data_IF_341535719328
#
_entry.id   IF_341535719328
#
_cell.length_a   1.000
_cell.length_b   1.000
_cell.length_c   1.000
_cell.angle_alpha   90.00
_cell.angle_beta   90.00
_cell.angle_gamma   90.00
#
_symmetry.space_group_name_H-M   'P 1'
#
loop_
_entity.id
_entity.type
_entity.pdbx_description
1 polymer ?
#
# COMPACT_ATOMS: atom_id res chain seq x y z
N UNK A 1 1.00 -4.70 -23.28
CA UNK A 1 2.12 -5.36 -22.33
C UNK A 1 3.05 -5.52 -22.66
N UNK A 2 4.47 -5.43 -21.82
CA UNK A 2 5.95 -6.92 -22.58
C UNK A 2 6.02 -8.08 -21.91
N UNK A 3 6.06 -8.76 -22.35
CA UNK A 3 6.05 -10.26 -22.09
C UNK A 3 6.55 -10.40 -20.60
N UNK A 4 7.62 -9.85 -20.12
CA UNK A 4 8.00 -10.42 -18.58
C UNK A 4 6.77 -9.44 -17.78
N UNK A 5 6.02 -8.72 -18.13
CA UNK A 5 4.78 -8.11 -17.33
C UNK A 5 4.08 -9.48 -17.40
N UNK A 6 3.66 -10.04 -18.13
CA UNK A 6 2.82 -10.76 -18.46
C UNK A 6 3.34 -12.20 -17.50
N UNK A 7 4.77 -12.76 -17.85
CA UNK A 7 4.74 -13.81 -16.75
C UNK A 7 5.03 -13.34 -15.44
N UNK A 8 5.68 -11.93 -15.06
CA UNK A 8 5.20 -11.55 -13.73
C UNK A 8 3.71 -11.71 -13.13
N UNK A 9 2.56 -10.98 -13.90
CA UNK A 9 1.57 -11.36 -13.47
C UNK A 9 1.17 -12.93 -13.20
N UNK A 10 1.08 -13.70 -14.22
CA UNK A 10 1.06 -15.49 -14.26
C UNK A 10 1.48 -15.46 -13.26
N UNK A 11 2.85 -15.55 -12.68
CA UNK A 11 3.59 -16.54 -11.36
C UNK A 11 3.02 -16.01 -10.67
N UNK A 12 3.03 -14.41 -9.75
CA UNK A 12 1.82 -14.12 -9.06
C UNK A 12 0.75 -14.38 -8.56
N UNK A 13 0.04 -14.55 -9.82
CA UNK A 13 -1.14 -15.49 -9.58
C UNK A 13 -1.81 -16.60 -8.60
N UNK A 14 -0.06 -17.49 -9.38
CA UNK A 14 0.01 -18.76 -8.78
C UNK A 14 0.96 -18.93 -7.68
N UNK A 15 1.56 -17.98 -7.33
CA UNK A 15 1.58 -18.06 -5.77
C UNK A 15 0.32 -17.24 -4.60
N UNK A 16 -0.91 -16.78 -5.10
CA UNK A 16 -1.77 -16.63 -3.99
C UNK A 16 -2.72 -18.09 -3.80
N UNK A 17 -2.34 -18.95 -4.98
CA UNK A 17 -3.18 -20.28 -4.60
C UNK A 17 -1.89 -21.32 -5.01
N UNK A 18 -1.38 -21.61 -3.77
CA UNK A 18 -0.12 -22.46 -3.64
C UNK A 18 -0.20 -23.87 -3.90
N UNK A 19 -1.90 -24.42 -4.07
CA UNK A 19 -2.24 -25.72 -4.29
C UNK A 19 -2.32 -26.02 -5.82
N UNK A 20 -2.04 -24.95 -6.39
CA UNK A 20 -2.75 -24.90 -7.92
C UNK A 20 -1.11 -25.01 -8.80
N UNK A 21 -1.19 -25.85 -9.67
CA UNK A 21 -0.25 -26.37 -10.47
C UNK A 21 0.39 -24.37 -10.86
N UNK A 22 1.39 -24.47 -10.98
CA UNK A 22 2.57 -23.59 -11.80
C UNK A 22 1.74 -23.02 -13.34
N UNK A 23 1.80 -21.66 -13.61
CA UNK A 23 1.56 -21.77 -15.21
C UNK A 23 2.66 -21.76 -15.73
N UNK A 24 2.28 -22.23 -17.32
CA UNK A 24 3.82 -22.90 -18.27
C UNK A 24 4.31 -21.14 -18.40
N UNK A 25 5.50 -20.87 -18.35
CA UNK A 25 5.86 -19.70 -18.80
C UNK A 25 6.77 -20.13 -19.87
N UNK A 26 7.03 -19.02 -20.50
CA UNK A 26 7.96 -19.04 -21.69
C UNK A 26 9.48 -19.17 -21.50
N UNK A 27 10.20 -19.93 -21.89
CA UNK A 27 11.86 -20.08 -21.87
C UNK A 27 12.47 -18.52 -21.45
N UNK A 28 12.77 -18.55 -20.35
CA UNK A 28 13.37 -17.12 -19.72
C UNK A 28 14.99 -17.34 -19.84
N UNK A 29 15.80 -15.96 -20.10
CA UNK A 29 17.19 -16.17 -20.34
C UNK A 29 17.67 -15.57 -19.12
N UNK A 30 18.87 -15.60 -18.64
CA UNK A 30 19.29 -15.08 -17.51
C UNK A 30 19.24 -13.56 -17.31
N UNK A 31 19.56 -12.92 -18.42
CA UNK A 31 19.00 -11.03 -18.34
C UNK A 31 17.33 -10.97 -18.14
N UNK A 32 16.75 -11.66 -18.15
CA UNK A 32 14.89 -11.74 -18.30
C UNK A 32 14.71 -12.28 -16.66
N UNK A 33 15.72 -13.24 -16.49
CA UNK A 33 15.14 -13.49 -14.31
C UNK A 33 15.58 -12.43 -14.04
N UNK A 34 16.73 -11.75 -14.28
CA UNK A 34 17.25 -10.39 -13.73
C UNK A 34 16.04 -9.06 -13.30
N UNK A 35 15.76 -8.58 -14.80
CA UNK A 35 15.27 -8.10 -14.97
C UNK A 35 13.37 -8.49 -14.29
N UNK A 36 13.17 -9.63 -14.26
CA UNK A 36 11.66 -10.46 -13.59
C UNK A 36 12.36 -10.01 -11.93
N UNK A 37 13.46 -10.12 -11.22
CA UNK A 37 13.56 -9.98 -10.26
C UNK A 37 13.51 -8.69 -9.79
N UNK A 38 14.11 -7.61 -10.70
CA UNK A 38 14.27 -6.52 -10.61
C UNK A 38 12.53 -5.82 -10.73
N UNK A 39 11.53 -6.51 -11.11
CA UNK A 39 10.45 -6.22 -11.26
C UNK A 39 9.46 -6.14 -10.08
N UNK A 40 9.89 -7.60 -9.49
CA UNK A 40 9.10 -7.84 -8.61
C UNK A 40 9.67 -7.53 -7.29
N UNK A 41 10.55 -6.82 -7.13
CA UNK A 41 11.03 -5.71 -6.43
C UNK A 41 10.38 -5.02 -6.00
N UNK A 42 10.18 -4.10 -7.34
CA UNK A 42 9.45 -2.88 -7.78
C UNK A 42 7.99 -3.22 -7.31
N UNK A 43 7.88 -4.33 -7.32
CA UNK A 43 5.95 -4.49 -7.42
C UNK A 43 5.85 -4.66 -6.01
N UNK A 44 7.10 -4.82 -5.06
CA UNK A 44 7.01 -5.53 -3.41
C UNK A 44 6.68 -6.74 -3.29
N UNK A 45 6.79 -7.97 -4.47
CA UNK A 45 5.95 -9.26 -4.65
C UNK A 45 7.18 -10.26 -4.35
N UNK A 46 8.42 -9.81 -3.96
CA UNK A 46 9.73 -10.95 -4.35
C UNK A 46 9.54 -11.93 -3.94
N UNK A 47 9.12 -12.40 -2.52
CA UNK A 47 8.82 -13.60 -1.71
C UNK A 47 7.99 -14.58 -2.71
N UNK A 48 6.88 -13.90 -2.93
CA UNK A 48 5.71 -14.39 -3.05
C UNK A 48 6.03 -14.99 -4.23
N UNK A 49 6.79 -14.47 -5.49
CA UNK A 49 7.18 -15.25 -6.52
C UNK A 49 8.14 -16.30 -6.49
N UNK A 50 9.03 -15.76 -5.57
CA UNK A 50 9.79 -16.70 -5.20
C UNK A 50 9.49 -18.40 -4.54
N UNK A 51 8.52 -18.45 -4.38
CA UNK A 51 7.53 -19.53 -3.88
C UNK A 51 7.22 -20.49 -5.00
N UNK A 52 6.65 -19.44 -5.92
CA UNK A 52 6.23 -20.06 -7.39
C UNK A 52 7.45 -20.57 -7.99
N UNK A 53 8.14 -19.59 -8.05
CA UNK A 53 9.75 -20.19 -9.04
C UNK A 53 9.89 -21.39 -8.48
N UNK A 54 10.51 -22.06 -7.72
CA UNK A 54 11.09 -23.16 -6.81
C UNK A 54 9.53 -24.14 -7.00
N UNK A 55 8.43 -24.28 -7.62
CA UNK A 55 7.33 -25.06 -7.89
C UNK A 55 7.91 -25.30 -9.93
N UNK A 56 8.44 -24.57 -9.52
CA UNK A 56 8.25 -24.67 -11.82
C UNK A 56 8.69 -25.85 -11.87
N UNK A 57 8.95 -26.28 -12.97
CA UNK A 57 10.23 -27.36 -13.67
C UNK A 57 11.57 -27.12 -13.61
N UNK A 58 12.71 -27.75 -13.03
CA UNK A 58 13.53 -27.10 -12.65
C UNK A 58 14.56 -27.07 -13.91
N UNK A 59 14.11 -27.36 -15.15
CA UNK A 59 14.63 -25.99 -16.27
C UNK A 59 13.57 -25.26 -16.93
N UNK A 60 12.95 -25.19 -15.87
CA UNK A 60 12.14 -23.41 -16.32
C UNK A 60 12.13 -22.38 -15.12
N UNK A 61 13.60 -23.50 -14.14
CA UNK A 61 14.03 -21.99 -12.82
C UNK A 61 15.26 -21.18 -13.38
N UNK A 62 15.50 -20.14 -12.63
CA UNK A 62 16.59 -19.38 -12.91
C UNK A 62 17.94 -20.46 -12.06
N UNK A 63 18.97 -19.45 -12.85
CA UNK A 63 20.48 -20.24 -12.25
C UNK A 63 20.56 -19.94 -10.60
N UNK A 64 21.46 -21.27 -10.47
CA UNK A 64 22.08 -21.33 -8.78
C UNK A 64 22.21 -19.99 -8.08
N UNK A 65 22.63 -19.35 -8.57
CA UNK A 65 23.16 -18.21 -8.27
C UNK A 65 22.14 -16.81 -8.30
N UNK A 66 21.25 -16.68 -9.16
CA UNK A 66 19.75 -16.08 -9.16
C UNK A 66 18.88 -16.84 -8.09
N UNK A 67 18.83 -17.86 -8.01
CA UNK A 67 18.07 -18.71 -7.30
C UNK A 67 18.41 -18.14 -5.37
N UNK A 68 19.76 -18.51 -5.09
CA UNK A 68 20.18 -18.02 -3.55
C UNK A 68 20.09 -16.30 -3.72
N UNK A 69 20.17 -15.41 -4.79
CA UNK A 69 19.55 -14.12 -4.24
C UNK A 69 18.03 -13.80 -4.25
N UNK A 70 17.63 -14.51 -5.07
CA UNK A 70 15.67 -14.53 -4.16
C UNK A 70 15.78 -14.87 -2.92
N UNK A 71 16.26 -16.16 -2.52
CA UNK A 71 16.32 -16.47 -0.94
C UNK A 71 16.75 -15.63 -0.35
N UNK A 72 17.88 -15.19 -0.50
CA UNK A 72 18.68 -14.02 0.53
C UNK A 72 17.32 -12.70 0.53
N UNK A 73 16.93 -12.48 -0.09
CA UNK A 73 16.07 -11.50 -0.60
C UNK A 73 14.73 -11.65 0.23
N UNK A 74 13.76 -12.98 -0.04
CA UNK A 74 12.49 -13.26 0.59
C UNK A 74 13.10 -13.73 1.93
N UNK A 75 14.32 -14.22 2.59
CA UNK A 75 14.67 -14.07 3.64
C UNK A 75 14.63 -13.20 4.47
N UNK A 76 15.22 -11.65 3.94
CA UNK A 76 15.26 -9.88 4.52
C UNK A 76 14.02 -10.38 4.62
N UNK A 77 12.82 -10.38 3.97
CA UNK A 77 11.36 -9.36 4.08
C UNK A 77 11.09 -10.68 5.11
N UNK A 78 11.42 -11.54 5.41
CA UNK A 78 10.57 -12.51 6.41
C UNK A 78 11.17 -12.24 7.71
N UNK A 79 12.78 -11.66 7.75
CA UNK A 79 13.27 -11.21 9.37
C UNK A 79 12.47 -9.88 9.15
N UNK A 80 12.39 -9.12 8.71
CA UNK A 80 11.37 -7.68 8.64
C UNK A 80 10.55 -7.47 9.28
N UNK A 81 9.13 -8.72 8.69
CA UNK A 81 8.40 -8.82 8.83
C UNK A 81 8.09 -9.37 10.72
N UNK A 82 9.44 -9.97 10.86
CA UNK A 82 9.02 -10.56 12.15
C UNK A 82 9.85 -9.60 13.43
N UNK A 83 10.46 -8.63 12.81
CA UNK A 83 10.87 -7.69 13.78
C UNK A 83 9.77 -6.60 13.53
N UNK A 84 9.30 -6.03 12.91
CA UNK A 84 8.00 -5.40 13.11
C UNK A 84 6.46 -5.91 13.70
N UNK A 85 6.35 -7.08 13.31
CA UNK A 85 5.45 -7.96 14.36
C UNK A 85 5.86 -7.90 15.95
N UNK A 86 6.83 -8.06 16.49
CA UNK A 86 7.65 -7.55 17.57
C UNK A 86 7.21 -6.51 18.10
N UNK A 87 7.90 -5.15 17.43
CA UNK A 87 7.66 -3.98 17.39
C UNK A 87 6.20 -3.46 17.44
N UNK A 88 5.42 -3.62 16.74
CA UNK A 88 4.22 -3.77 16.89
C UNK A 88 3.64 -4.26 18.37
N UNK A 89 3.68 -5.22 18.73
CA UNK A 89 3.40 -5.96 20.27
C UNK A 89 3.81 -4.86 21.13
N UNK A 90 5.02 -4.60 20.90
CA UNK A 90 5.82 -4.29 22.58
C UNK A 90 5.22 -2.54 22.16
N UNK A 91 5.00 -2.09 21.03
CA UNK A 91 4.46 -0.56 21.43
C UNK A 91 3.23 -0.33 22.07
N UNK A 92 1.95 -1.45 21.06
CA UNK A 92 0.41 -0.99 21.57
C UNK A 92 0.51 -1.95 22.90
N UNK A 93 1.42 -2.84 23.28
CA UNK A 93 1.21 -2.87 24.87
C UNK A 93 1.96 -1.82 25.74
N UNK A 94 3.02 -1.23 25.56
CA UNK A 94 3.45 -0.31 25.90
C UNK A 94 2.12 1.09 26.05
N UNK A 95 1.55 1.62 24.96
CA UNK A 95 0.30 2.37 24.90
C UNK A 95 -1.10 1.64 25.65
N UNK A 96 -1.38 0.88 25.39
CA UNK A 96 -2.61 0.37 26.26
C UNK A 96 -2.47 0.12 27.66
N UNK A 97 -0.91 -0.15 28.02
CA UNK A 97 -0.72 -0.42 29.32
C UNK A 97 -0.72 1.19 30.01
N UNK A 98 -1.20 2.35 29.39
CA UNK A 98 -1.21 4.09 29.74
C UNK A 98 -2.64 4.44 28.81
N UNK A 99 -3.24 3.31 29.15
CA UNK A 99 -5.00 3.76 28.45
C UNK A 99 -4.61 4.47 26.76
N UNK A 100 -3.50 4.03 26.16
CA UNK A 100 -3.99 4.90 24.90
C UNK A 100 -4.39 3.55 23.93
N UNK A 101 -5.13 3.50 23.28
CA UNK A 101 -5.91 3.03 22.42
C UNK A 101 -5.04 2.99 20.98
N UNK A 102 -4.79 1.87 20.26
CA UNK A 102 -3.78 1.72 19.16
C UNK A 102 -4.50 1.11 17.90
N UNK A 103 -4.62 1.26 17.17
CA UNK A 103 -5.17 0.31 15.96
C UNK A 103 -3.38 0.10 14.62
N UNK A 104 -3.16 -0.86 14.49
CA UNK A 104 -2.53 -1.34 13.42
C UNK A 104 -2.68 -0.86 12.16
N UNK A 105 -2.74 -0.45 11.33
CA UNK A 105 -3.57 0.26 10.17
C UNK A 105 -2.60 -0.38 8.96
N UNK A 106 -3.33 -0.90 7.97
CA UNK A 106 -2.41 -1.19 6.44
C UNK A 106 -1.47 -2.18 6.65
N UNK A 107 -0.54 -2.17 5.74
CA UNK A 107 1.36 -2.95 6.31
C UNK A 107 1.00 -4.31 6.60
N UNK A 108 1.24 -4.62 7.92
CA UNK A 108 1.66 -5.69 8.90
C UNK A 108 0.19 -6.03 8.83
N UNK A 109 -0.96 -5.17 9.10
CA UNK A 109 -1.87 -6.11 9.59
C UNK A 109 -3.17 -6.50 8.62
N UNK A 110 -2.54 -5.96 7.15
CA UNK A 110 -2.93 -6.87 6.42
C UNK A 110 -2.26 -7.98 5.79
N UNK A 111 -1.28 -8.83 6.00
CA UNK A 111 -0.67 -9.31 6.13
C UNK A 111 -1.00 -10.53 6.36
N UNK A 112 -2.44 -10.98 6.91
CA UNK A 112 -2.64 -12.24 7.04
C UNK A 112 -3.36 -12.74 5.92
N UNK A 113 -3.81 -11.63 5.23
CA UNK A 113 -4.80 -12.09 4.11
C UNK A 113 -3.75 -12.90 2.74
N UNK A 114 -2.37 -12.77 3.14
CA UNK A 114 -1.71 -13.44 2.12
C UNK A 114 -1.81 -15.03 2.54
N UNK A 115 -1.62 -15.86 1.82
CA UNK A 115 -1.53 -17.24 1.78
C UNK A 115 0.07 -17.55 2.84
N UNK A 116 1.01 -17.05 2.65
CA UNK A 116 2.30 -16.60 3.40
C UNK A 116 2.45 -15.26 4.46
N UNK A 117 1.72 -14.72 5.93
CA UNK A 117 1.80 -13.58 5.93
C UNK A 117 3.30 -12.76 6.27
N UNK A 118 4.42 -13.56 6.44
CA UNK A 118 5.35 -13.12 6.51
C UNK A 118 6.31 -12.64 4.92
N UNK A 119 5.21 -12.76 3.86
CA UNK A 119 6.01 -12.85 2.68
C UNK A 119 5.27 -11.31 2.28
N UNK A 120 4.28 -11.02 2.63
CA UNK A 120 3.63 -10.07 2.15
C UNK A 120 5.01 -8.81 2.85
N UNK A 121 5.71 -8.28 1.81
CA UNK A 121 7.09 -7.18 2.69
C UNK A 121 6.00 -5.94 2.94
N UNK A 122 6.91 -5.09 4.03
CA UNK A 122 6.56 -4.17 4.87
C UNK A 122 7.49 -3.08 4.65
N UNK A 123 6.76 -1.76 4.82
CA UNK A 123 7.58 -0.78 4.74
C UNK A 123 7.31 -0.11 6.48
N UNK A 124 6.80 0.76 6.58
CA UNK A 124 6.49 0.93 7.81
C UNK A 124 5.52 0.36 8.57
N UNK A 125 5.87 0.55 9.69
CA UNK A 125 4.56 0.59 10.96
C UNK A 125 3.49 2.02 11.03
N UNK A 126 2.17 1.94 10.99
CA UNK A 126 1.21 2.84 10.86
C UNK A 126 0.14 2.21 12.05
N UNK A 127 0.14 3.22 13.14
CA UNK A 127 -0.68 2.90 14.35
C UNK A 127 -1.39 4.44 14.23
N UNK A 128 -2.76 4.02 14.52
CA UNK A 128 -3.46 5.20 14.73
C UNK A 128 -3.95 5.44 16.20
N UNK A 129 -3.88 6.13 16.69
CA UNK A 129 -3.93 6.73 18.29
C UNK A 129 -4.80 7.52 18.69
N UNK A 130 -6.05 7.16 19.72
CA UNK A 130 -7.10 7.77 20.27
C UNK A 130 -6.67 9.08 21.10
N UNK A 131 -5.17 8.80 21.26
CA UNK A 131 -4.31 10.38 21.99
C UNK A 131 -3.09 10.13 21.38
N UNK A 132 -2.93 10.71 20.54
CA UNK A 132 -1.06 10.73 19.96
C UNK A 132 -0.54 11.48 20.40
N UNK A 133 -0.90 12.61 21.53
CA UNK A 133 0.38 13.11 22.36
C UNK A 133 0.55 12.98 23.25
N UNK A 134 -0.26 12.01 23.87
CA UNK A 134 0.25 11.25 25.30
C UNK A 134 1.14 9.93 24.37
N UNK A 135 0.78 9.43 23.21
CA UNK A 135 1.48 7.83 22.91
C UNK A 135 2.99 9.08 22.10
N UNK A 136 2.83 10.41 21.68
CA UNK A 136 4.06 10.76 21.38
C UNK A 136 5.29 10.89 22.62
N UNK A 137 4.49 11.33 23.61
CA UNK A 137 5.13 11.53 25.29
C UNK A 137 5.85 10.34 25.80
N UNK A 138 5.15 9.19 25.73
CA UNK A 138 4.98 7.95 26.19
C UNK A 138 6.55 7.79 25.41
N UNK A 139 6.82 7.75 23.81
CA UNK A 139 8.29 7.48 23.14
C UNK A 139 8.89 8.11 23.28
N UNK A 140 9.09 10.00 23.73
CA UNK A 140 10.03 10.66 24.12
C UNK A 140 10.76 10.14 25.58
N UNK A 141 9.81 9.95 25.81
CA UNK A 141 10.51 9.37 27.74
C UNK A 141 11.05 7.93 27.32
N UNK A 142 10.94 7.22 26.22
CA UNK A 142 11.88 6.10 26.16
C UNK A 142 13.33 6.93 25.61
N UNK A 143 13.61 7.98 25.30
CA UNK A 143 14.47 8.87 24.54
C UNK A 143 14.71 8.80 23.32
N UNK A 144 13.80 8.60 22.56
CA UNK A 144 13.40 8.43 21.46
C UNK A 144 12.96 9.89 20.59
N UNK A 145 13.98 10.89 19.80
CA UNK A 145 13.08 11.32 18.99
C UNK A 145 12.27 10.97 17.77
N UNK A 146 11.16 12.45 17.91
CA UNK A 146 10.12 12.27 16.97
C UNK A 146 10.28 13.19 16.46
N UNK A 147 9.67 13.12 15.01
CA UNK A 147 9.55 13.58 13.78
C UNK A 147 8.11 14.25 13.48
N UNK A 148 7.72 15.48 13.68
CA UNK A 148 6.28 16.22 13.92
C UNK A 148 5.97 17.15 12.56
N UNK A 149 7.06 16.84 11.43
CA UNK A 149 6.98 17.55 9.98
C UNK A 149 5.61 17.77 9.36
N UNK A 150 4.69 16.68 9.83
CA UNK A 150 3.72 16.07 9.32
C UNK A 150 2.50 16.55 10.09
N UNK A 151 1.64 16.90 9.55
CA UNK A 151 0.00 17.03 10.23
C UNK A 151 -0.77 15.84 10.48
N UNK A 152 -0.12 15.15 9.90
CA UNK A 152 -1.49 14.02 9.90
C UNK A 152 -0.85 12.74 10.98
N UNK A 153 0.57 12.52 11.12
CA UNK A 153 1.16 11.39 11.69
C UNK A 153 2.77 12.01 12.33
N UNK A 154 2.63 11.84 13.35
CA UNK A 154 4.49 11.84 13.79
C UNK A 154 5.36 10.30 13.67
N UNK A 155 6.86 10.67 13.17
CA UNK A 155 7.30 9.46 12.44
C UNK A 155 8.83 9.70 13.78
N UNK A 156 8.94 8.19 14.01
CA UNK A 156 10.35 7.68 14.79
C UNK A 156 10.79 6.40 14.10
N UNK A 157 11.74 6.19 15.07
CA UNK A 157 12.46 4.92 14.92
C UNK A 157 12.66 3.77 16.06
N UNK A 158 11.70 2.99 16.18
CA UNK A 158 12.02 1.99 17.14
C UNK A 158 12.25 0.91 16.72
N UNK A 159 13.41 0.58 17.21
CA UNK A 159 14.15 -0.75 17.24
C UNK A 159 14.87 -1.19 15.76
N UNK A 160 14.70 -0.13 15.70
CA UNK A 160 15.09 -0.13 13.54
C UNK A 160 14.16 -0.18 12.78
N UNK A 161 12.84 0.40 13.30
CA UNK A 161 11.62 0.13 12.24
C UNK A 161 11.12 2.00 12.51
N UNK A 162 10.84 1.96 11.07
CA UNK A 162 10.19 3.40 11.37
C UNK A 162 8.78 3.62 11.49
N UNK A 163 7.88 4.03 12.55
CA UNK A 163 6.79 3.62 12.74
C UNK A 163 6.13 5.32 12.54
N UNK A 164 5.02 5.49 12.12
CA UNK A 164 3.62 6.72 12.05
C UNK A 164 2.77 6.50 12.69
N UNK A 165 3.12 7.18 14.06
CA UNK A 165 1.91 7.46 15.05
C UNK A 165 0.99 8.28 14.67
N UNK A 166 -0.19 8.13 14.11
CA UNK A 166 -0.95 8.87 13.31
C UNK A 166 -2.42 9.71 14.09
N UNK A 167 -2.38 10.63 13.94
CA UNK A 167 -3.47 11.58 15.15
C UNK A 167 -4.99 11.97 13.94
N UNK A 168 -4.26 11.62 12.29
CA UNK A 168 -5.79 11.70 11.47
C UNK A 168 -5.65 10.21 10.81
N UNK A 169 -6.57 9.67 10.54
CA UNK A 169 -6.71 8.34 9.46
C UNK A 169 -6.76 8.88 7.69
N UNK A 170 -7.08 10.20 8.09
CA UNK A 170 -6.93 10.79 6.33
C UNK A 170 -6.82 12.18 6.31
N UNK A 171 -5.84 12.98 5.44
CA UNK A 171 -5.42 14.50 5.62
C UNK A 171 -6.00 14.81 6.17
N UNK A 172 -5.90 15.90 7.06
CA UNK A 172 -6.81 17.04 7.57
C UNK A 172 -7.27 17.81 6.49
N UNK A 173 -8.06 18.70 6.12
CA UNK A 173 -8.95 18.68 4.79
C UNK A 173 -9.94 19.45 5.32
N UNK A 174 -10.02 20.82 4.75
CA UNK A 174 -11.24 22.10 4.97
C UNK A 174 -12.52 21.55 4.64
N UNK A 175 -12.63 20.46 3.39
CA UNK A 175 -13.56 20.27 2.82
C UNK A 175 -14.85 19.14 3.98
N UNK A 176 -15.86 19.74 4.19
CA UNK A 176 -16.95 18.58 4.71
C UNK A 176 -17.07 17.91 4.98
N UNK A 177 -16.92 16.93 3.71
CA UNK A 177 -17.47 15.44 3.56
C UNK A 177 -16.09 14.61 3.79
N UNK A 178 -15.24 15.46 3.76
CA UNK A 178 -13.74 14.48 4.18
C UNK A 178 -13.60 14.64 5.80
N UNK A 179 -13.99 15.60 6.59
CA UNK A 179 -14.28 15.45 7.77
C UNK A 179 -15.03 14.40 8.28
N UNK A 180 -16.70 14.57 7.42
CA UNK A 180 -17.17 13.49 7.93
C UNK A 180 -16.70 11.94 7.65
N UNK A 181 -16.04 11.70 6.45
CA UNK A 181 -15.26 10.37 6.13
C UNK A 181 -14.34 10.14 8.05
N UNK A 182 -13.23 11.08 7.83
CA UNK A 182 -12.63 10.81 8.96
C UNK A 182 -13.43 10.74 10.47
N UNK A 183 -14.50 11.24 11.05
CA UNK A 183 -14.99 11.05 11.84
C UNK A 183 -16.06 9.67 11.60
N UNK A 184 -16.53 9.43 10.46
CA UNK A 184 -17.09 7.91 10.21
C UNK A 184 -15.97 7.14 10.47
N UNK A 185 -14.53 7.15 10.04
CA UNK A 185 -13.72 5.68 10.31
C UNK A 185 -13.21 5.98 11.87
N UNK A 186 -13.10 6.97 12.67
CA UNK A 186 -12.89 7.32 14.09
C UNK A 186 -14.12 6.83 14.98
N UNK A 187 -15.60 6.78 14.07
CA UNK A 187 -16.41 5.58 14.62
C UNK A 187 -16.30 4.13 14.59
N UNK A 188 -15.65 4.33 13.54
CA UNK A 188 -15.32 3.05 12.94
C UNK A 188 -14.42 2.35 13.87
N UNK A 189 -13.38 2.71 14.02
CA UNK A 189 -11.68 2.58 15.17
C UNK A 189 -12.50 1.73 16.38
N UNK A 190 -14.12 1.76 17.33
CA UNK A 190 -14.96 0.69 17.79
C UNK A 190 -14.69 -0.31 17.48
N UNK A 191 -14.69 -0.27 16.49
CA UNK A 191 -15.31 -2.04 15.79
C UNK A 191 -13.95 -2.37 15.13
N UNK A 192 -12.87 -2.27 15.98
CA UNK A 192 -11.45 -2.79 15.69
C UNK A 192 -11.53 -4.16 16.12
N UNK A 193 -10.78 -4.85 15.49
CA UNK A 193 -10.58 -6.51 16.14
C UNK A 193 -9.24 -6.74 16.48
N UNK A 194 -8.92 -7.82 17.45
CA UNK A 194 -8.09 -8.18 18.11
C UNK A 194 -7.48 -9.00 17.30
N UNK A 195 -6.29 -9.26 16.04
CA UNK A 195 -5.95 -10.10 15.49
C UNK A 195 -5.19 -10.96 16.51
N UNK A 196 -4.85 -12.25 16.23
CA UNK A 196 -4.08 -13.25 17.10
C UNK A 196 -2.86 -12.84 17.36
N UNK A 197 -2.18 -11.72 16.25
CA UNK A 197 -0.83 -11.10 16.90
C UNK A 197 -0.89 -10.19 18.16
N UNK A 198 -1.91 -10.14 18.72
CA UNK A 198 -2.24 -9.81 20.19
C UNK A 198 -2.49 -8.20 19.91
N UNK A 199 -2.40 -7.27 18.32
CA UNK A 199 -2.68 -5.95 18.27
C UNK A 199 -4.25 -5.76 17.68
N UNK A 200 -4.67 -4.59 18.24
CA UNK A 200 -5.99 -4.72 16.92
C UNK A 200 -5.61 -3.69 15.62
N UNK A 201 -6.57 -4.52 14.72
CA UNK A 201 -6.54 -4.00 13.57
C UNK A 201 -8.00 -3.28 13.31
N UNK A 202 -8.24 -2.85 12.05
CA UNK A 202 -9.87 -1.96 11.55
C UNK A 202 -10.57 -3.18 11.01
N UNK A 203 -11.62 -2.67 10.99
CA UNK A 203 -12.82 -3.70 10.83
C UNK A 203 -13.16 -3.61 9.34
N UNK A 204 -13.82 -4.28 9.08
CA UNK A 204 -14.28 -4.48 7.32
C UNK A 204 -14.92 -3.18 6.56
N UNK A 205 -15.51 -2.89 7.59
CA UNK A 205 -15.89 -1.27 6.76
C UNK A 205 -15.03 -0.11 7.39
N UNK A 206 -14.43 0.10 8.25
CA UNK A 206 -12.78 0.21 8.37
C UNK A 206 -11.63 0.63 6.58
N UNK A 207 -11.90 -0.69 6.74
CA UNK A 207 -10.91 -0.90 5.91
C UNK A 207 -11.50 -0.90 4.34
N UNK A 208 -12.56 -1.45 3.86
CA UNK A 208 -13.16 -0.42 3.00
C UNK A 208 -12.72 0.79 2.34
N UNK A 209 -13.20 1.21 3.45
CA UNK A 209 -13.00 3.09 2.94
C UNK A 209 -11.31 3.67 3.15
N UNK A 210 -10.76 3.29 5.12
CA UNK A 210 -9.48 3.86 4.82
C UNK A 210 -8.35 3.35 3.70
N UNK A 211 -8.35 1.21 3.09
CA UNK A 211 -7.54 1.21 2.06
C UNK A 211 -7.28 1.92 0.88
N UNK A 212 -9.44 1.96 0.35
CA UNK A 212 -9.11 2.76 -0.85
C UNK A 212 -8.78 4.21 -1.18
N UNK A 213 -8.91 5.16 0.30
CA UNK A 213 -8.96 6.62 0.24
C UNK A 213 -6.78 6.51 0.36
N UNK A 214 -6.57 5.58 0.96
CA UNK A 214 -5.08 5.84 1.28
C UNK A 214 -4.07 5.44 -0.16
N UNK A 215 -4.76 4.31 -0.35
CA UNK A 215 -4.43 4.03 -1.97
C UNK A 215 -4.27 4.97 -3.04
N UNK A 216 -5.57 5.49 -3.19
CA UNK A 216 -6.10 6.61 -3.93
C UNK A 216 -5.38 7.74 -4.33
N UNK A 217 -4.80 8.14 -2.73
CA UNK A 217 -3.63 9.06 -2.11
C UNK A 217 -2.64 9.12 -2.79
N UNK A 218 -1.77 7.71 -2.51
CA UNK A 218 -0.87 7.56 -2.87
C UNK A 218 -0.53 7.29 -4.46
N UNK A 219 -1.64 7.09 -5.77
CA UNK A 219 -1.61 6.77 -6.69
C UNK A 219 -1.67 8.12 -7.79
N UNK A 220 -2.30 9.07 -6.65
CA UNK A 220 -2.00 10.80 -6.94
C UNK A 220 -1.14 11.33 -7.34
N UNK A 221 -0.05 11.27 -6.40
CA UNK A 221 1.33 11.44 -6.67
C UNK A 221 2.76 10.62 -6.53
N UNK A 222 2.50 9.69 -6.24
CA UNK A 222 3.46 9.09 -4.98
C UNK A 222 3.19 7.75 -6.67
N UNK A 223 2.51 7.32 -6.77
CA UNK A 223 2.43 5.94 -7.85
C UNK A 223 1.83 4.74 -6.68
N UNK A 224 1.31 3.73 -7.22
CA UNK A 224 1.31 2.56 -6.28
C UNK A 224 1.60 1.56 -7.41
N UNK A 225 1.94 0.07 -6.30
CA UNK A 225 2.43 -0.76 -7.31
C UNK A 225 1.58 -2.28 -7.23
N UNK A 226 2.01 -3.14 -7.86
CA UNK A 226 0.80 -4.15 -7.43
C UNK A 226 0.52 -4.81 -6.22
N UNK A 227 1.54 -4.68 -4.99
CA UNK A 227 1.37 -4.92 -3.46
C UNK A 227 0.11 -4.47 -3.04
N UNK A 228 -0.31 -2.94 -2.86
CA UNK A 228 -1.39 -2.01 -3.58
C UNK A 228 -2.56 -2.81 -3.67
N UNK A 229 -2.81 -2.95 -5.57
CA UNK A 229 -4.02 -3.90 -5.41
C UNK A 229 -3.93 -5.80 -4.70
N UNK A 230 -3.00 -6.02 -4.32
CA UNK A 230 -3.24 -7.73 -3.69
C UNK A 230 -3.56 -6.92 -2.49
N UNK A 231 -2.79 -6.21 -1.48
CA UNK A 231 -3.84 -5.60 -0.01
C UNK A 231 -5.22 -5.38 -0.37
N UNK A 232 -5.64 -4.99 -1.51
CA UNK A 232 -6.93 -4.17 -1.88
C UNK A 232 -7.89 -5.53 -1.96
N UNK A 233 -7.53 -6.77 -3.08
CA UNK A 233 -8.33 -7.89 -3.34
C UNK A 233 -8.26 -8.87 -2.26
N UNK A 234 -7.18 -9.24 -1.86
CA UNK A 234 -7.39 -10.26 -0.71
C UNK A 234 -7.76 -9.26 0.19
N UNK A 235 -8.17 -8.69 0.88
CA UNK A 235 -8.95 -7.93 1.90
C UNK A 235 -10.46 -8.18 1.69
N UNK A 236 -10.69 -7.97 0.05
CA UNK A 236 -11.94 -7.92 -0.34
C UNK A 236 -12.87 -9.32 -0.36
N UNK A 237 -11.87 -10.41 -1.46
CA UNK A 237 -11.68 -11.96 -1.14
C UNK A 237 -12.36 -12.78 0.60
N UNK A 238 -12.00 -11.68 1.44
CA UNK A 238 -11.92 -12.65 2.90
C UNK A 238 -12.96 -11.99 3.66
N UNK A 239 -13.17 -10.75 2.97
CA UNK A 239 -14.20 -9.91 4.42
C UNK A 239 -15.31 -9.28 3.52
N UNK A 240 -15.45 -9.52 2.34
CA UNK A 240 -16.81 -8.84 1.84
C UNK A 240 -17.46 -9.18 1.97
N UNK A 241 -18.17 -10.28 2.70
CA UNK A 241 -19.20 -10.88 3.07
C UNK A 241 -19.62 -9.81 4.66
N UNK A 242 -18.92 -9.30 5.35
CA UNK A 242 -18.60 -8.19 6.10
C UNK A 242 -18.91 -6.69 6.25
N UNK A 243 -18.68 -6.42 4.85
CA UNK A 243 -19.04 -4.79 4.67
C UNK A 243 -20.33 -4.85 3.91
N UNK A 244 -20.62 -3.68 4.42
CA UNK A 244 -22.45 -3.05 4.37
C UNK A 244 -21.80 -2.22 2.43
N UNK A 245 -21.92 -2.99 1.47
CA UNK A 245 -21.43 -2.54 0.52
C UNK A 245 -22.46 -0.94 -0.15
N UNK A 246 -23.56 -1.16 0.55
CA UNK A 246 -24.85 0.29 0.09
C UNK A 246 -24.47 1.48 0.77
N UNK A 247 -23.65 1.58 1.79
CA UNK A 247 -23.78 2.45 2.82
C UNK A 247 -22.20 2.88 2.11
N UNK A 248 -20.71 1.94 1.91
CA UNK A 248 -19.60 2.27 1.07
C UNK A 248 -19.85 3.26 0.00
N UNK A 249 -20.49 2.55 -0.94
CA UNK A 249 -20.77 2.99 -2.10
C UNK A 249 -21.47 4.18 -2.48
N UNK A 250 -22.66 4.32 -1.35
CA UNK A 250 -22.93 5.62 -0.80
C UNK A 250 -21.69 7.19 -0.46
N UNK A 251 -20.92 6.03 0.29
CA UNK A 251 -19.98 7.50 1.04
C UNK A 251 -18.63 7.69 -0.39
N UNK A 252 -18.42 6.88 -1.31
CA UNK A 252 -17.69 6.83 -2.24
C UNK A 252 -18.30 7.59 -3.73
N UNK A 253 -19.52 7.06 -3.49
CA UNK A 253 -20.48 8.41 -4.66
C UNK A 253 -20.56 10.01 -4.07
N UNK A 254 -20.56 10.10 -2.69
CA UNK A 254 -20.38 11.57 -2.12
C UNK A 254 -19.43 12.08 -1.81
N UNK A 255 -18.22 11.43 -1.77
CA UNK A 255 -16.98 11.82 -2.15
C UNK A 255 -16.53 11.53 -3.18
N UNK A 256 -16.72 11.02 -4.49
CA UNK A 256 -16.35 10.90 -5.73
C UNK A 256 -15.23 10.34 -6.23
N UNK A 257 -15.22 9.29 -5.32
CA UNK A 257 -14.06 7.86 -5.20
C UNK A 257 -14.56 6.81 -5.61
N UNK A 258 -16.27 6.79 -6.31
CA UNK A 258 -16.91 5.52 -7.06
C UNK A 258 -15.68 4.80 -8.26
N UNK A 259 -15.40 6.37 -9.16
CA UNK A 259 -14.86 5.81 -10.46
C UNK A 259 -13.12 5.23 -9.84
N UNK A 260 -13.04 5.27 -8.87
CA UNK A 260 -11.73 5.00 -8.94
C UNK A 260 -11.66 3.49 -7.96
N UNK A 261 -12.58 3.37 -6.98
CA UNK A 261 -12.97 2.32 -6.32
C UNK A 261 -12.87 1.20 -7.50
N UNK A 262 -14.12 1.48 -8.44
CA UNK A 262 -14.49 0.28 -9.42
C UNK A 262 -13.55 -0.05 -10.33
N UNK A 263 -12.10 1.03 -10.56
CA UNK A 263 -11.28 0.79 -11.42
C UNK A 263 -10.51 -0.02 -11.02
N UNK A 264 -10.15 0.16 -9.37
CA UNK A 264 -9.42 -0.49 -8.26
C UNK A 264 -9.41 -1.79 -8.25
N UNK A 265 -11.22 -1.83 -7.60
CA UNK A 265 -11.45 -3.04 -7.56
C UNK A 265 -11.77 -4.19 -8.91
N UNK A 266 -11.96 -4.01 -9.73
CA UNK A 266 -11.52 -4.62 -10.95
C UNK A 266 -10.04 -5.09 -11.73
N UNK A 267 -9.52 -4.15 -11.50
CA UNK A 267 -7.98 -4.33 -11.18
C UNK A 267 -7.41 -5.37 -10.66
N UNK A 268 -8.13 -5.44 -9.25
CA UNK A 268 -7.73 -6.39 -7.95
C UNK A 268 -8.47 -7.75 -8.36
N UNK A 269 -9.67 -7.86 -8.85
CA UNK A 269 -10.10 -9.32 -8.93
C UNK A 269 -9.36 -9.66 -10.71
N UNK A 270 -9.02 -8.54 -12.04
CA UNK A 270 -8.38 -8.88 -12.25
C UNK A 270 -7.07 -10.27 -12.35
N UNK A 271 -6.04 -9.18 -10.87
CA UNK A 271 -5.16 -9.84 -10.72
C UNK A 271 -5.48 -11.15 -10.04
N UNK A 272 -6.47 -11.20 -9.20
CA UNK A 272 -6.57 -12.57 -8.34
C UNK A 272 -7.51 -13.92 -9.56
N UNK A 273 -8.05 -13.51 -10.24
CA UNK A 273 -8.42 -14.31 -10.87
C UNK A 273 -10.28 -14.39 -10.34
N UNK A 274 -10.42 -13.30 -9.64
CA UNK A 274 -11.71 -13.48 -8.74
C UNK A 274 -12.66 -12.58 -9.52
N UNK A 275 -13.98 -12.63 -9.58
CA UNK A 275 -15.09 -12.17 -10.27
C UNK A 275 -15.59 -11.45 -8.74
N UNK A 276 -14.68 -9.95 -9.05
CA UNK A 276 -15.62 -8.97 -8.15
C UNK A 276 -16.71 -7.74 -8.62
N UNK A 277 -16.98 -8.40 -10.02
CA UNK A 277 -17.74 -7.74 -11.10
C UNK A 277 -19.21 -7.34 -10.04
N UNK A 278 -19.99 -8.33 -9.13
CA UNK A 278 -21.06 -7.59 -7.78
C UNK A 278 -20.61 -6.15 -7.21
N UNK A 279 -19.79 -6.40 -6.95
CA UNK A 279 -18.55 -5.69 -6.18
C UNK A 279 -19.04 -4.12 -7.08
N UNK A 280 -19.22 -4.01 -7.97
CA UNK A 280 -18.71 -2.58 -8.64
C UNK A 280 -20.25 -1.64 -8.75
N UNK A 281 -20.51 -0.20 -9.09
CA UNK A 281 -21.22 0.49 -8.58
C UNK A 281 -21.64 0.61 -10.05
N UNK A 282 -20.35 0.46 -11.25
CA UNK A 282 -20.59 0.95 -12.17
C UNK A 282 -19.66 -0.03 -12.64
N UNK A 283 -19.58 -0.44 -14.69
CA UNK A 283 -18.76 -1.06 -15.67
C UNK A 283 -17.80 0.12 -15.56
N UNK A 284 -16.54 -0.27 -14.98
CA UNK A 284 -15.21 1.09 -15.64
C UNK A 284 -15.02 1.54 -17.08
N UNK A 285 -14.95 2.43 -17.52
CA UNK A 285 -13.87 2.87 -18.60
C UNK A 285 -13.14 1.66 -19.05
N UNK A 286 -13.28 1.15 -20.25
CA UNK A 286 -11.94 -0.02 -20.41
C UNK A 286 -10.59 1.14 -20.74
N UNK A 287 -10.64 1.85 -21.50
CA UNK A 287 -9.38 2.60 -21.61
C UNK A 287 -8.88 3.65 -20.48
N UNK A 288 -9.53 4.10 -19.51
CA UNK A 288 -9.13 4.60 -18.29
C UNK A 288 -8.58 3.52 -17.69
N UNK A 289 -9.69 2.28 -17.20
CA UNK A 289 -8.89 1.47 -16.53
C UNK A 289 -7.61 0.62 -17.05
N UNK A 290 -7.32 0.68 -18.52
CA UNK A 290 -5.98 -0.11 -19.12
C UNK A 290 -4.84 1.25 -18.78
N UNK A 291 -5.56 2.32 -18.46
CA UNK A 291 -4.68 3.49 -18.29
C UNK A 291 -3.93 3.20 -16.88
N UNK A 292 -4.42 2.85 -15.96
CA UNK A 292 -4.65 3.28 -14.77
C UNK A 292 -3.74 1.91 -14.29
N UNK A 293 -4.41 0.39 -14.90
CA UNK A 293 -2.62 -0.33 -15.11
C UNK A 293 -1.61 -0.09 -15.72
N UNK A 294 -1.44 0.51 -16.58
CA UNK A 294 -0.37 1.13 -17.43
C UNK A 294 0.57 1.69 -16.45
N UNK A 295 -0.05 2.51 -15.63
CA UNK A 295 0.83 3.35 -14.55
C UNK A 295 1.26 2.61 -13.49
N UNK A 296 0.30 1.66 -13.20
CA UNK A 296 0.36 0.41 -11.88
C UNK A 296 2.13 -0.34 -12.07
N UNK A 297 1.64 -0.68 -13.66
CA UNK A 297 2.72 -1.65 -14.34
C UNK A 297 3.76 -0.84 -14.18
N UNK A 298 4.10 0.49 -14.38
CA UNK A 298 5.19 1.65 -14.66
C UNK A 298 5.94 2.09 -13.31
N UNK A 299 5.18 1.63 -12.57
CA UNK A 299 6.03 1.83 -10.62
C UNK A 299 7.38 1.87 -11.08
N UNK A 300 8.03 3.13 -10.29
CA UNK A 300 9.35 3.42 -10.31
C UNK A 300 10.16 3.31 -11.31
N UNK A 301 9.96 3.62 -12.58
CA UNK A 301 10.18 4.37 -13.59
C UNK A 301 10.71 5.52 -13.45
N UNK A 302 10.36 6.53 -12.64
CA UNK A 302 10.79 7.60 -12.04
C UNK A 302 12.00 8.05 -11.04
N UNK A 303 12.42 6.52 -10.01
CA UNK A 303 12.70 6.43 -8.43
C UNK A 303 14.12 6.26 -9.42
N UNK A 304 15.09 7.34 -9.89
CA UNK A 304 16.54 7.47 -9.86
C UNK A 304 17.38 8.86 -9.20
N UNK A 305 17.70 8.68 -8.19
CA UNK A 305 18.73 9.95 -7.41
C UNK A 305 19.11 10.14 -8.03
N UNK A 306 20.18 9.67 -8.81
CA UNK A 306 20.83 10.32 -9.60
C UNK A 306 21.00 11.53 -10.30
N UNK A 307 21.58 12.90 -10.00
CA UNK A 307 21.65 14.33 -10.50
C UNK A 307 21.83 15.03 -9.48
N UNK A 308 22.63 15.96 -9.79
CA UNK A 308 22.00 17.76 -9.29
C UNK A 308 20.64 18.30 -8.71
N UNK A 309 20.66 19.29 -7.80
CA UNK A 309 19.57 19.81 -7.35
C UNK A 309 18.33 20.10 -8.62
N UNK A 310 19.27 20.38 -9.49
CA UNK A 310 17.82 21.28 -10.59
C UNK A 310 17.39 20.03 -11.55
N UNK A 311 18.45 19.44 -11.62
CA UNK A 311 18.15 17.89 -12.35
C UNK A 311 16.88 16.95 -11.35
N UNK A 312 16.97 17.22 -10.38
CA UNK A 312 16.05 16.45 -9.36
C UNK A 312 14.34 17.04 -9.10
N UNK A 313 14.53 18.85 -9.41
CA UNK A 313 13.42 19.91 -9.16
C UNK A 313 13.22 19.22 -10.75
N UNK A 314 13.55 19.50 -11.32
CA UNK A 314 12.68 19.20 -12.72
C UNK A 314 12.50 17.90 -13.00
N UNK A 315 12.62 16.88 -12.63
CA UNK A 315 12.14 15.31 -12.62
C UNK A 315 11.02 15.24 -12.07
N UNK A 316 11.16 15.66 -10.81
CA UNK A 316 10.04 16.04 -9.77
C UNK A 316 9.00 16.55 -10.29
N UNK A 317 8.88 17.94 -10.56
CA UNK A 317 8.75 18.39 -11.73
C UNK A 317 7.71 17.74 -12.55
N UNK A 318 8.47 17.01 -13.21
CA UNK A 318 7.81 16.34 -14.76
C UNK A 318 6.84 14.96 -14.34
N UNK A 319 7.09 14.59 -12.75
CA UNK A 319 6.53 13.77 -12.30
C UNK A 319 5.07 14.22 -11.83
N UNK A 320 5.24 15.16 -11.29
CA UNK A 320 3.95 16.02 -10.83
C UNK A 320 2.67 16.05 -11.72
N UNK A 321 3.62 16.51 -12.66
CA UNK A 321 2.46 17.70 -14.21
C UNK A 321 2.13 15.78 -14.90
N UNK A 322 3.11 14.84 -14.77
CA UNK A 322 2.00 13.52 -14.78
C UNK A 322 1.32 12.80 -14.37
N UNK A 323 0.71 13.30 -13.61
CA UNK A 323 -0.08 13.10 -12.73
C UNK A 323 -1.30 13.56 -12.79
N UNK A 324 -0.92 14.77 -13.64
CA UNK A 324 -2.10 15.68 -13.63
C UNK A 324 -3.56 15.14 -14.42
N UNK A 325 -3.48 14.00 -15.27
CA UNK A 325 -4.75 13.71 -15.48
C UNK A 325 -5.41 12.37 -14.47
N UNK A 326 -5.22 12.10 -13.78
CA UNK A 326 -5.11 11.27 -12.27
C UNK A 326 -7.09 12.31 -11.77
N UNK A 327 -6.35 13.62 -11.59
CA UNK A 327 -7.36 14.75 -10.67
C UNK A 327 -7.93 14.92 -11.86
N UNK A 328 -7.80 14.66 -13.00
CA UNK A 328 -8.87 15.15 -14.03
C UNK A 328 -9.99 14.16 -14.47
N UNK A 329 -9.89 13.02 -14.03
CA UNK A 329 -10.42 11.66 -15.04
C UNK A 329 -10.81 10.46 -13.50
N UNK A 330 -9.95 10.59 -12.21
CA UNK A 330 -10.32 9.81 -11.15
C UNK A 330 -10.56 10.45 -9.74
N UNK A 331 -9.73 11.27 -9.08
CA UNK A 331 -9.38 11.34 -8.42
C UNK A 331 -10.04 13.49 -7.98
N UNK A 332 -11.38 13.13 -6.59
CA UNK A 332 -11.86 14.41 -6.70
C UNK A 332 -11.12 15.56 -6.67
N UNK A 333 -9.93 15.56 -6.23
CA UNK A 333 -9.35 16.80 -5.63
C UNK A 333 -8.90 17.41 -6.95
N UNK A 334 -8.46 18.89 -6.32
CA UNK A 334 -8.21 19.71 -7.49
C UNK A 334 -6.96 19.57 -7.81
N UNK A 335 -6.39 19.34 -8.94
CA UNK A 335 -4.79 19.24 -9.13
C UNK A 335 -3.92 20.65 -8.53
N UNK A 336 -4.34 21.37 -8.84
CA UNK A 336 -4.06 23.17 -8.58
C UNK A 336 -3.91 23.53 -7.33
N UNK A 337 -5.62 23.12 -6.92
CA UNK A 337 -5.56 23.68 -5.40
C UNK A 337 -4.70 22.67 -4.65
N UNK A 338 -5.23 21.60 -4.34
CA UNK A 338 -4.95 20.36 -3.28
C UNK A 338 -3.79 19.50 -3.78
N UNK A 339 -2.91 20.06 -4.54
CA UNK A 339 -1.82 19.45 -4.93
C UNK A 339 -0.39 20.37 -5.26
N UNK A 340 -0.74 20.86 -6.20
CA UNK A 340 0.32 21.78 -6.63
C UNK A 340 0.43 23.20 -5.79
N UNK A 341 -0.38 23.84 -5.30
CA UNK A 341 -0.58 24.79 -4.33
C UNK A 341 0.36 24.67 -2.71
N UNK A 342 -0.88 23.42 -2.00
CA UNK A 342 0.14 22.74 -0.67
C UNK A 342 1.86 21.96 -1.18
N UNK A 343 2.30 21.50 -2.21
CA UNK A 343 3.96 21.42 -2.47
C UNK A 343 4.88 22.83 -2.37
N UNK A 344 3.93 23.98 -3.08
CA UNK A 344 4.84 25.31 -3.29
C UNK A 344 4.68 25.57 -1.63
N UNK A 345 4.24 25.95 -1.40
CA UNK A 345 3.76 26.51 0.24
C UNK A 345 5.09 25.62 1.46
N UNK A 346 5.07 24.37 0.95
CA UNK A 346 5.64 23.23 1.65
C UNK A 346 7.41 23.33 1.37
N UNK A 347 7.58 23.61 0.35
CA UNK A 347 8.60 24.17 -0.31
C UNK A 347 9.18 25.26 -0.20
N UNK A 348 8.56 26.43 0.26
CA UNK A 348 8.60 27.79 0.88
C UNK A 348 9.22 27.97 2.25
N UNK A 349 8.23 27.22 2.86
CA UNK A 349 8.64 26.80 4.47
C UNK A 349 9.72 26.16 4.28
N UNK A 350 10.27 25.28 3.57
CA UNK A 350 10.98 24.12 3.91
C UNK A 350 12.06 24.44 2.91
N UNK A 351 12.92 25.37 2.31
CA UNK A 351 13.78 25.86 1.36
C UNK A 351 15.02 24.62 1.21
N UNK A 352 15.41 23.80 2.22
CA UNK A 352 16.59 22.76 2.26
C UNK A 352 15.99 21.87 1.84
N UNK A 353 14.72 21.47 1.94
CA UNK A 353 13.61 19.80 1.13
C UNK A 353 13.28 20.07 -0.36
N UNK A 354 13.84 20.54 -1.25
CA UNK A 354 13.97 21.30 -2.49
C UNK A 354 15.23 20.51 -3.25
#
# INVERSE_FOLDING_TARGET
MNNLTNTLLQLLRAALEPTVSPPSIPRLTEEDWNRLFTLAAQHGVTALLFDTILRLPEQQQPSRALKIRWALSSEAIEKRHAQQTRAAHELTTLFASHGVRTILLKGLGLSIYYPRPEHRECGDIDLWLNDCDKGNRLIEELGIKINHDSEKHAVFHYKGVMVENHSHLLMPSHRRTERAIDDFLVGEAENSRLAPAGYYTPSPMFNALYLLRHMARHFGTEGINLRHLLDWGLFLRSEQSEIDFEKILTLYAATGYDTVYNIFTALAGELLDEDFTPLLSAVPDPQLKQRVLNDILGFGVYRTPSGNRLTRIGRKTRKLFSCRWKYRTLLPENFWRDVILPSLLFHLKNPKNI
#
